data_IF_429823985480
#
_entry.id   IF_429823985480
#
_cell.length_a   1.000
_cell.length_b   1.000
_cell.length_c   1.000
_cell.angle_alpha   90.00
_cell.angle_beta   90.00
_cell.angle_gamma   90.00
#
_symmetry.space_group_name_H-M   'P 1'
#
loop_
_entity.id
_entity.type
_entity.pdbx_description
1 polymer ?
#
# COMPACT_ATOMS: atom_id res chain seq x y z
N UNK A 1 -13.90 -11.73 -7.79
CA UNK A 1 -14.39 -11.53 -6.78
C UNK A 1 -12.89 -10.25 -6.44
N UNK A 2 -13.21 -9.49 -5.01
CA UNK A 2 -12.13 -8.96 -5.25
C UNK A 2 -11.49 -9.67 -3.73
N UNK A 3 -9.99 -9.99 -3.78
CA UNK A 3 -9.21 -10.31 -2.97
C UNK A 3 -8.39 -8.94 -1.91
N UNK A 4 -8.30 -9.50 -1.10
CA UNK A 4 -7.39 -8.03 0.11
C UNK A 4 -6.33 -9.29 0.64
N UNK A 5 -5.38 -8.65 0.65
CA UNK A 5 -3.79 -9.15 1.32
C UNK A 5 -3.89 -8.19 2.07
N UNK A 6 -3.06 -8.66 3.23
CA UNK A 6 -2.13 -7.78 4.37
C UNK A 6 -0.78 -8.42 4.86
N UNK A 7 -0.08 -7.34 4.99
CA UNK A 7 1.05 -7.47 5.75
C UNK A 7 1.30 -6.62 7.23
N UNK A 8 1.21 -6.79 8.43
CA UNK A 8 1.54 -5.87 9.24
C UNK A 8 2.78 -6.48 9.86
N UNK A 9 3.26 -5.59 10.57
CA UNK A 9 4.53 -4.73 11.55
C UNK A 9 4.38 -4.09 12.52
N UNK A 10 4.95 -4.08 13.73
CA UNK A 10 4.62 -3.04 14.74
C UNK A 10 4.48 -1.47 14.03
N UNK A 11 5.14 -0.94 13.49
CA UNK A 11 5.57 0.64 12.62
C UNK A 11 4.97 0.52 11.24
N UNK A 12 4.35 -0.01 10.99
CA UNK A 12 3.68 -0.14 9.52
C UNK A 12 2.84 -1.09 9.37
N UNK A 13 1.44 -1.39 8.15
CA UNK A 13 0.76 -2.19 7.45
C UNK A 13 1.16 -1.55 5.95
N UNK A 14 1.07 -2.57 5.29
CA UNK A 14 0.61 -3.27 3.45
C UNK A 14 -0.29 -3.40 3.91
N UNK A 15 -1.46 -2.81 2.87
CA UNK A 15 -3.13 -3.35 2.30
C UNK A 15 -3.15 -3.71 0.98
N UNK A 16 -3.49 -4.41 0.45
CA UNK A 16 -3.31 -4.44 -0.94
C UNK A 16 -5.06 -4.82 -1.43
N UNK A 17 -5.96 -4.38 -2.02
CA UNK A 17 -7.08 -4.61 -2.57
C UNK A 17 -7.27 -4.60 -4.20
N UNK A 18 -7.65 -6.00 -4.25
CA UNK A 18 -8.00 -6.17 -6.29
C UNK A 18 -9.41 -5.34 -6.81
N UNK A 19 -9.16 -4.94 -7.64
CA UNK A 19 -10.76 -4.58 -8.54
C UNK A 19 -10.58 -5.31 -10.33
N UNK A 20 -11.65 -5.93 -10.45
CA UNK A 20 -11.23 -6.52 -11.77
C UNK A 20 -12.12 -4.82 -12.46
N UNK A 21 -11.23 -4.31 -13.64
CA UNK A 21 -11.79 -3.17 -14.86
C UNK A 21 -11.80 -4.21 -15.98
N UNK A 22 -12.29 -3.30 -17.29
CA UNK A 22 -11.98 -4.05 -18.57
C UNK A 22 -10.79 -4.38 -19.15
N UNK A 23 -9.63 -4.01 -18.26
CA UNK A 23 -8.13 -3.99 -18.23
C UNK A 23 -7.33 -5.08 -18.16
N UNK A 24 -8.32 -5.98 -17.33
CA UNK A 24 -7.79 -7.05 -16.43
C UNK A 24 -8.26 -6.12 -14.89
N UNK A 25 -7.37 -7.53 -13.97
CA UNK A 25 -7.43 -6.76 -12.32
C UNK A 25 -6.40 -5.80 -11.82
N UNK A 26 -6.83 -5.03 -11.64
CA UNK A 26 -5.61 -3.73 -10.43
C UNK A 26 -5.84 -4.03 -8.95
N UNK A 27 -4.52 -3.65 -8.50
CA UNK A 27 -3.84 -3.78 -7.32
C UNK A 27 -3.90 -2.34 -6.78
N UNK A 28 -4.55 -2.25 -5.77
CA UNK A 28 -4.94 -1.06 -4.79
C UNK A 28 -3.61 -0.60 -4.12
N UNK A 29 -2.97 -0.58 -3.64
CA UNK A 29 -1.66 -0.55 -2.32
C UNK A 29 -1.92 0.48 -1.60
N UNK A 30 -1.89 -0.01 -0.23
CA UNK A 30 -1.78 1.39 0.99
C UNK A 30 -0.80 0.95 1.97
N UNK A 31 -0.18 1.89 2.25
CA UNK A 31 1.06 1.93 3.21
C UNK A 31 0.71 2.56 4.19
N UNK A 32 0.58 2.26 5.29
CA UNK A 32 0.27 2.91 6.35
C UNK A 32 1.49 2.83 7.35
N UNK A 33 2.15 4.04 7.92
CA UNK A 33 2.89 4.38 8.87
C UNK A 33 2.52 4.10 10.03
N UNK A 34 2.87 3.52 11.25
CA UNK A 34 1.99 4.16 12.73
C UNK A 34 3.66 4.81 13.65
N UNK A 35 3.24 6.04 13.80
CA UNK A 35 4.34 7.14 14.86
C UNK A 35 3.78 6.83 16.23
N UNK A 36 4.78 6.92 16.70
CA UNK A 36 5.19 6.33 18.10
C UNK A 36 4.57 7.53 18.87
N UNK A 37 3.94 8.59 18.69
CA UNK A 37 3.15 9.85 18.73
C UNK A 37 1.23 9.41 18.74
N UNK A 38 1.50 8.32 17.78
CA UNK A 38 -0.12 8.49 17.25
C UNK A 38 -0.32 8.59 16.05
N UNK A 39 0.24 8.98 15.54
CA UNK A 39 0.56 10.04 13.97
C UNK A 39 -0.02 8.55 13.22
N UNK A 40 -0.29 8.79 12.14
CA UNK A 40 -0.84 7.65 11.06
C UNK A 40 -0.47 8.51 9.89
N UNK A 41 0.78 8.01 9.21
CA UNK A 41 1.04 8.20 7.98
C UNK A 41 0.42 7.42 6.96
N UNK A 42 -0.55 7.82 5.61
CA UNK A 42 -0.61 7.11 4.62
C UNK A 42 -0.74 7.39 3.41
N UNK A 43 0.29 6.24 2.51
CA UNK A 43 0.16 6.73 1.23
C UNK A 43 -0.51 5.37 -0.04
N UNK A 44 -1.33 5.54 -1.02
CA UNK A 44 -2.07 5.03 -1.78
C UNK A 44 -1.54 5.19 -3.07
N UNK A 45 -1.31 4.15 -3.79
CA UNK A 45 -1.05 4.08 -5.29
C UNK A 45 -1.45 3.03 -5.69
N UNK A 46 -1.47 2.38 -7.16
CA UNK A 46 -2.04 1.35 -8.03
C UNK A 46 -1.03 0.82 -8.37
N UNK A 47 -1.23 -1.09 -8.54
CA UNK A 47 0.37 -1.02 -9.25
C UNK A 47 0.58 -1.10 -10.85
N UNK A 48 1.71 -0.96 -11.54
CA UNK A 48 1.32 -0.36 -12.85
C UNK A 48 0.86 -1.23 -13.77
N UNK A 49 0.59 -2.56 -13.72
CA UNK A 49 0.28 -3.52 -14.35
C UNK A 49 -1.21 -3.83 -13.96
N UNK A 50 -2.05 -4.13 -14.70
CA UNK A 50 -2.95 -5.15 -14.48
C UNK A 50 -2.60 -6.68 -14.59
N UNK A 51 -3.56 -7.24 -13.88
CA UNK A 51 -3.35 -9.40 -13.70
C UNK A 51 -4.36 -10.30 -14.31
N UNK A 52 -4.36 -11.36 -14.76
CA UNK A 52 -4.92 -12.23 -15.25
C UNK A 52 -6.12 -12.83 -13.87
N UNK A 53 -5.49 -12.94 -12.66
CA UNK A 53 -6.15 -13.37 -11.45
C UNK A 53 -5.45 -12.15 -10.22
N UNK A 54 -6.72 -12.49 -9.32
CA UNK A 54 -6.31 -11.43 -8.14
C UNK A 54 -5.15 -12.01 -7.11
N UNK A 55 -5.14 -13.37 -6.93
CA UNK A 55 -3.94 -13.45 -6.30
C UNK A 55 -2.69 -12.77 -6.80
N UNK A 56 -2.48 -13.36 -7.99
CA UNK A 56 -0.87 -12.55 -8.55
C UNK A 56 -0.95 -11.13 -8.24
N UNK A 57 -2.09 -10.27 -8.72
CA UNK A 57 -2.04 -8.98 -8.17
C UNK A 57 -1.93 -8.56 -6.61
N UNK A 58 -2.63 -9.40 -5.82
CA UNK A 58 -2.31 -8.87 -4.27
C UNK A 58 -0.80 -8.94 -4.14
N UNK A 59 -0.21 -10.60 -4.74
CA UNK A 59 1.48 -10.79 -4.32
C UNK A 59 2.42 -9.77 -5.01
N UNK A 60 2.06 -9.05 -6.17
CA UNK A 60 2.84 -8.05 -6.41
C UNK A 60 2.43 -6.44 -5.47
N UNK A 61 1.06 -6.28 -5.46
CA UNK A 61 0.99 -5.44 -4.90
C UNK A 61 1.49 -5.57 -3.59
N UNK A 62 1.77 -6.53 -2.47
CA UNK A 62 2.29 -6.71 -1.10
C UNK A 62 3.86 -6.37 -1.44
N UNK A 63 4.45 -7.12 -2.47
CA UNK A 63 5.97 -6.68 -2.46
C UNK A 63 6.38 -5.21 -3.53
N UNK A 64 5.41 -4.61 -3.78
CA UNK A 64 5.73 -2.94 -4.52
C UNK A 64 5.48 -2.41 -2.61
N UNK A 65 4.75 -2.54 -2.03
CA UNK A 65 4.18 -1.91 -0.50
C UNK A 65 5.42 -2.28 0.23
N UNK A 66 6.00 -3.17 0.64
CA UNK A 66 6.98 -3.98 1.24
C UNK A 66 8.02 -3.18 0.36
N UNK A 67 8.81 -2.84 -0.34
CA UNK A 67 9.93 -2.11 -0.89
C UNK A 67 9.05 -0.30 -1.12
N UNK A 68 8.80 -0.23 -0.89
CA UNK A 68 8.49 1.48 -0.52
C UNK A 68 8.43 1.59 1.14
N UNK A 69 8.03 0.70 1.71
CA UNK A 69 8.22 0.69 3.62
C UNK A 69 9.77 0.48 3.42
N UNK A 70 10.27 -0.50 2.63
CA UNK A 70 12.14 -0.02 2.50
C UNK A 70 12.35 0.87 2.07
N UNK A 71 12.30 1.35 1.23
CA UNK A 71 12.85 2.68 0.50
C UNK A 71 12.70 3.82 1.37
N UNK A 72 11.65 3.96 2.15
CA UNK A 72 11.43 4.95 2.90
C UNK A 72 12.55 5.01 4.34
N UNK A 73 12.75 3.59 4.57
CA UNK A 73 13.07 3.19 6.04
C UNK A 73 15.15 3.60 5.86
N UNK A 74 14.92 3.50 4.55
CA UNK A 74 16.55 3.95 3.73
C UNK A 74 16.50 5.04 3.32
N UNK A 75 15.74 6.05 4.00
CA UNK A 75 15.30 7.51 3.20
C UNK A 75 15.94 7.64 1.68
N UNK A 76 15.68 6.67 0.77
CA UNK A 76 15.68 6.78 -0.58
C UNK A 76 14.79 7.42 -1.31
N UNK A 77 13.12 7.92 -0.35
CA UNK A 77 12.41 8.39 -0.73
C UNK A 77 12.02 9.75 0.45
N UNK A 78 12.38 10.64 -0.19
CA UNK A 78 11.81 11.69 0.76
C UNK A 78 10.18 12.35 0.52
N UNK A 79 9.21 11.84 1.40
CA UNK A 79 8.25 12.10 1.66
C UNK A 79 7.37 12.96 2.87
N UNK A 80 6.73 14.35 2.12
CA UNK A 80 6.37 15.43 2.59
C UNK A 80 4.88 15.18 2.56
N UNK A 81 4.40 15.39 4.46
CA UNK A 81 3.24 15.61 4.98
C UNK A 81 1.74 15.95 3.58
N UNK A 82 2.47 16.83 3.05
CA UNK A 82 1.48 17.01 1.61
C UNK A 82 0.90 16.08 0.83
N UNK A 83 1.67 14.77 0.89
CA UNK A 83 1.25 13.79 -0.51
C UNK A 83 0.53 12.77 0.71
N UNK A 84 0.11 12.96 1.83
CA UNK A 84 -1.07 11.52 3.10
C UNK A 84 -2.29 12.79 3.09
N UNK A 85 -2.70 11.59 2.78
CA UNK A 85 -4.43 11.71 3.48
C UNK A 85 -4.11 11.01 5.05
N UNK A 86 -3.74 12.31 5.67
CA UNK A 86 -3.84 12.08 7.56
C UNK A 86 -5.27 11.40 7.57
N UNK A 87 -5.17 10.09 7.87
CA UNK A 87 -6.05 9.52 8.49
C UNK A 87 -6.78 9.92 10.13
N UNK A 88 -7.61 10.87 10.14
CA UNK A 88 -8.31 11.30 10.92
C UNK A 88 -8.60 10.21 11.68
N UNK A 89 -7.74 9.85 12.92
CA UNK A 89 -9.28 9.15 13.96
C UNK A 89 -9.84 9.76 14.47
N UNK A 90 -11.24 8.75 14.37
CA UNK A 90 -12.17 9.19 15.40
C UNK A 90 -12.00 8.52 16.77
#
# INVERSE_FOLDING_TARGET
>A
MSLKGTVDDANWTVTCTTEQTQKGIECSISVEQHDVDGGRFMHRFKHACTFDNEREAVLAGLRDGMTWVRLKAEHTINWTTDDATVAKGE
#
